data_IF_030387112880
#
_entry.id   IF_030387112880
#
_cell.length_a   1.000
_cell.length_b   1.000
_cell.length_c   1.000
_cell.angle_alpha   90.00
_cell.angle_beta   90.00
_cell.angle_gamma   90.00
#
_symmetry.space_group_name_H-M   'P 1'
#
loop_
_entity.id
_entity.type
_entity.pdbx_description
1 polymer ?
#
# COMPACT_ATOMS: atom_id res chain seq x y z
N UNK A 1 -2.52 6.65 -6.26
CA UNK A 1 -2.24 5.14 -6.37
C UNK A 1 -1.12 5.53 -5.08
N UNK A 2 -0.90 3.38 -4.97
CA UNK A 2 -0.29 3.80 -3.43
C UNK A 2 1.00 3.46 -4.22
N UNK A 3 1.77 4.70 -3.70
CA UNK A 3 3.34 4.85 -3.60
C UNK A 3 4.68 3.65 -2.91
N UNK A 4 4.17 3.25 -1.64
CA UNK A 4 4.40 2.66 -0.66
C UNK A 4 3.98 2.02 0.68
N UNK A 5 4.79 1.32 1.41
CA UNK A 5 4.20 1.47 2.72
C UNK A 5 5.04 0.81 3.95
N UNK A 6 5.28 1.07 5.27
CA UNK A 6 6.46 0.37 6.17
C UNK A 6 4.94 -0.24 7.10
N UNK A 7 5.42 -1.44 7.31
CA UNK A 7 4.79 -1.94 8.73
C UNK A 7 6.26 -1.90 9.44
N UNK A 8 5.75 -1.34 10.95
CA UNK A 8 6.69 -1.64 12.42
C UNK A 8 5.47 -2.77 13.26
N UNK A 9 5.67 -4.16 13.29
CA UNK A 9 4.87 -4.97 14.43
C UNK A 9 6.00 -4.43 15.73
N UNK A 10 4.96 -4.47 16.92
CA UNK A 10 5.44 -4.30 18.26
C UNK A 10 4.91 -5.17 19.28
N UNK A 11 4.02 -5.82 18.65
CA UNK A 11 3.19 -6.60 19.65
C UNK A 11 2.77 -8.38 18.16
N UNK A 12 1.77 -8.89 18.70
CA UNK A 12 1.26 -9.92 18.85
C UNK A 12 -0.16 -9.74 17.73
N UNK A 13 -0.59 -10.66 17.07
CA UNK A 13 -2.07 -10.51 16.40
C UNK A 13 -2.47 -12.03 16.42
N UNK A 14 -3.37 -12.34 17.10
CA UNK A 14 -3.89 -13.93 16.72
C UNK A 14 -5.38 -13.83 16.74
N UNK A 15 -5.69 -14.82 16.15
CA UNK A 15 -7.40 -15.06 15.40
C UNK A 15 -7.64 -14.92 17.00
N UNK A 16 -9.03 -14.11 16.47
CA UNK A 16 -10.00 -14.11 17.87
C UNK A 16 -10.10 -12.95 18.49
N UNK A 17 -8.99 -12.01 18.32
CA UNK A 17 -8.43 -10.77 18.99
C UNK A 17 -9.76 -9.81 17.88
N UNK A 18 -10.06 -8.73 19.00
CA UNK A 18 -11.03 -7.67 18.89
C UNK A 18 -9.62 -6.76 18.81
N UNK A 19 -9.98 -6.19 17.45
CA UNK A 19 -9.02 -4.69 17.14
C UNK A 19 -9.39 -3.51 16.78
N UNK A 20 -8.53 -2.49 17.21
CA UNK A 20 -9.25 -1.37 16.81
C UNK A 20 -8.28 -0.97 15.95
N UNK A 21 -8.53 -0.01 15.05
CA UNK A 21 -7.88 0.64 14.10
C UNK A 21 -7.89 1.78 13.82
N UNK A 22 -6.83 2.73 14.61
CA UNK A 22 -6.69 4.64 14.51
C UNK A 22 -6.21 4.98 13.36
N UNK A 23 -6.59 5.77 12.67
CA UNK A 23 -6.19 6.25 11.46
C UNK A 23 -5.99 7.59 11.30
N UNK A 24 -4.47 7.98 10.59
CA UNK A 24 -4.31 9.27 11.14
C UNK A 24 -3.51 9.95 9.78
N UNK A 25 -4.24 11.03 9.20
CA UNK A 25 -3.37 11.84 8.16
C UNK A 25 -2.09 12.68 8.90
N UNK A 26 -0.54 12.07 8.57
CA UNK A 26 0.33 12.54 9.16
C UNK A 26 0.97 13.59 8.54
N UNK A 27 0.77 13.79 7.44
CA UNK A 27 0.86 14.63 6.13
C UNK A 27 0.52 15.08 5.21
N UNK A 28 -0.06 16.48 4.81
CA UNK A 28 -0.16 16.15 3.30
C UNK A 28 0.48 17.16 2.71
N UNK A 29 1.62 17.02 1.59
CA UNK A 29 2.45 17.69 0.49
C UNK A 29 1.82 17.81 -0.73
N UNK A 30 1.91 18.96 -0.97
CA UNK A 30 1.79 19.35 -2.76
C UNK A 30 2.82 19.42 -3.29
N UNK A 31 3.14 19.06 -4.41
CA UNK A 31 4.41 19.05 -5.61
C UNK A 31 3.73 19.46 -6.38
N UNK A 32 4.40 20.49 -7.45
CA UNK A 32 3.86 20.58 -8.70
C UNK A 32 5.26 20.56 -9.65
N UNK A 33 4.95 20.00 -10.76
CA UNK A 33 6.22 20.01 -11.61
C UNK A 33 5.85 19.25 -13.32
N UNK A 34 6.89 19.26 -13.99
CA UNK A 34 6.62 19.08 -15.10
C UNK A 34 5.36 17.87 -15.44
N UNK A 35 4.87 16.81 -14.65
CA UNK A 35 3.92 16.24 -15.29
C UNK A 35 2.93 16.52 -13.99
N UNK A 36 2.45 17.61 -14.00
CA UNK A 36 1.27 18.73 -13.53
C UNK A 36 1.09 17.88 -11.88
N UNK A 37 0.13 18.53 -11.36
CA UNK A 37 0.17 18.84 -9.45
C UNK A 37 0.01 17.12 -9.04
N UNK A 38 0.87 17.03 -8.09
CA UNK A 38 0.74 15.83 -7.45
C UNK A 38 0.64 16.14 -5.77
N UNK A 39 -0.29 15.23 -5.03
CA UNK A 39 -0.53 15.29 -3.33
C UNK A 39 -0.14 14.23 -2.77
N UNK A 40 0.69 14.34 -1.96
CA UNK A 40 1.60 12.75 -1.25
C UNK A 40 0.47 13.07 0.61
N UNK A 41 0.42 12.11 0.34
CA UNK A 41 -0.52 11.83 1.52
C UNK A 41 0.22 10.66 2.57
N UNK A 42 0.63 11.03 3.88
CA UNK A 42 0.83 9.87 4.51
C UNK A 42 -0.30 9.29 5.82
N UNK A 43 -0.96 8.29 5.70
CA UNK A 43 -1.25 7.94 6.62
C UNK A 43 -0.93 6.86 7.46
N UNK A 44 -0.75 7.24 8.64
CA UNK A 44 -0.09 6.03 9.62
C UNK A 44 -1.96 5.45 10.02
N UNK A 45 -1.58 4.07 10.33
CA UNK A 45 -2.52 3.11 11.24
C UNK A 45 -1.96 2.43 12.15
N UNK A 46 -2.76 3.24 13.67
CA UNK A 46 -2.34 2.40 14.40
C UNK A 46 -3.39 0.92 15.00
N UNK A 47 -2.95 0.10 15.08
CA UNK A 47 -3.67 -1.16 15.23
C UNK A 47 -2.93 -2.26 16.42
N UNK A 48 -4.15 -1.72 17.42
CA UNK A 48 -4.37 -2.43 18.77
C UNK A 48 -5.09 -3.02 19.39
N UNK A 49 -4.80 -4.44 20.01
CA UNK A 49 -6.13 -5.31 20.80
C UNK A 49 -5.81 -4.89 22.21
N UNK A 50 -6.67 -6.28 22.93
CA UNK A 50 -7.02 -5.91 24.59
C UNK A 50 -5.66 -5.92 25.19
N UNK A 51 -4.67 -6.07 24.45
CA UNK A 51 -3.17 -5.96 24.94
C UNK A 51 -2.16 -4.84 24.69
N UNK A 52 -3.21 -4.12 23.52
CA UNK A 52 -2.18 -2.73 23.55
C UNK A 52 -1.93 -2.40 21.80
N UNK A 53 -1.38 -1.92 21.41
CA UNK A 53 -0.15 -1.26 20.00
C UNK A 53 0.17 -2.52 19.79
N UNK A 54 -0.05 -2.93 18.55
CA UNK A 54 0.58 -4.67 18.00
C UNK A 54 1.08 -3.95 16.75
N UNK A 55 0.61 -3.38 16.01
CA UNK A 55 1.45 -2.91 14.52
C UNK A 55 1.05 -1.67 14.54
N UNK A 56 2.32 -0.78 14.13
CA UNK A 56 2.14 0.24 13.34
C UNK A 56 2.32 0.43 11.73
N UNK A 57 1.07 0.85 10.75
CA UNK A 57 1.67 0.88 9.34
C UNK A 57 1.61 2.11 9.08
N UNK A 58 2.02 2.81 8.06
CA UNK A 58 2.07 4.01 7.65
C UNK A 58 1.81 3.65 5.81
N UNK A 59 1.03 4.37 5.38
CA UNK A 59 0.78 3.90 3.31
C UNK A 59 1.51 5.58 2.80
N UNK A 60 2.27 5.22 1.97
CA UNK A 60 2.51 6.48 1.57
C UNK A 60 1.21 6.74 -0.26
N UNK A 61 0.67 7.31 0.12
CA UNK A 61 -0.45 7.76 -0.97
C UNK A 61 -0.18 8.92 -2.21
N UNK A 62 -0.43 8.82 -3.27
CA UNK A 62 -0.20 9.79 -3.69
C UNK A 62 -1.27 10.06 -5.09
N UNK A 63 -1.89 11.31 -4.91
CA UNK A 63 -3.15 11.66 -5.67
C UNK A 63 -2.34 12.31 -7.25
N UNK A 64 -2.80 12.37 -8.53
CA UNK A 64 -2.88 13.14 -9.40
C UNK A 64 -3.33 12.87 -10.43
N UNK A 65 -3.50 13.73 -11.47
CA UNK A 65 -4.54 13.91 -11.93
C UNK A 65 -4.93 12.40 -13.40
N UNK A 66 -6.03 12.53 -13.57
CA UNK A 66 -5.72 11.07 -14.41
C UNK A 66 -4.89 11.45 -15.79
N UNK A 67 -4.44 10.20 -16.03
CA UNK A 67 -3.18 10.24 -17.36
C UNK A 67 -3.78 10.91 -18.74
N UNK A 68 -3.02 11.42 -19.30
CA UNK A 68 -3.78 12.06 -20.58
C UNK A 68 -3.72 10.54 -21.50
N UNK A 69 -4.35 10.50 -22.46
CA UNK A 69 -4.30 9.48 -23.72
C UNK A 69 -3.07 9.19 -24.17
N UNK A 70 -2.22 10.31 -24.22
CA UNK A 70 -1.08 9.70 -24.99
C UNK A 70 0.03 9.56 -23.72
N UNK A 71 0.06 9.93 -22.52
CA UNK A 71 0.93 9.22 -21.61
C UNK A 71 1.10 7.98 -21.94
N UNK A 72 2.24 7.49 -22.07
CA UNK A 72 3.18 6.43 -22.18
C UNK A 72 3.57 6.11 -20.72
N UNK A 73 3.11 4.82 -20.43
CA UNK A 73 3.45 4.15 -19.21
C UNK A 73 5.44 4.27 -18.90
N UNK A 74 5.80 4.35 -17.98
CA UNK A 74 7.80 3.88 -17.93
C UNK A 74 7.89 2.59 -18.09
N UNK A 75 8.98 2.87 -18.53
CA UNK A 75 9.38 1.50 -18.95
C UNK A 75 9.73 0.50 -17.58
N UNK A 76 9.35 -0.64 -17.50
CA UNK A 76 9.84 -1.25 -16.96
C UNK A 76 11.48 -1.64 -16.29
N UNK A 77 11.62 -2.00 -15.09
CA UNK A 77 13.41 -2.21 -14.88
C UNK A 77 12.85 -2.87 -14.96
N UNK A 78 14.49 -4.24 -15.15
CA UNK A 78 14.69 -5.35 -15.38
C UNK A 78 15.16 -5.91 -14.01
N UNK A 79 14.59 -7.39 -13.99
CA UNK A 79 14.59 -8.10 -12.49
C UNK A 79 15.92 -8.25 -12.37
N UNK A 80 16.65 -8.26 -11.36
CA UNK A 80 17.94 -9.32 -10.52
C UNK A 80 17.45 -10.52 -11.83
N UNK A 81 18.87 -11.17 -12.06
CA UNK A 81 19.00 -12.50 -13.01
C UNK A 81 19.18 -13.74 -11.39
N UNK A 82 19.83 -13.12 -10.68
CA UNK A 82 21.18 -13.81 -9.52
C UNK A 82 19.69 -14.21 -8.44
N UNK A 83 18.39 -14.43 -8.85
CA UNK A 83 17.41 -15.03 -7.44
C UNK A 83 17.95 -16.35 -6.98
N UNK A 84 18.10 -16.41 -5.50
CA UNK A 84 18.65 -17.71 -4.70
C UNK A 84 17.18 -18.93 -4.76
N UNK A 85 15.91 -18.19 -4.85
CA UNK A 85 14.82 -18.94 -4.81
C UNK A 85 13.79 -18.17 -5.61
N UNK A 86 13.21 -18.39 -6.20
CA UNK A 86 11.75 -18.25 -7.41
C UNK A 86 10.93 -19.07 -7.04
N UNK A 87 9.15 -18.61 -7.19
CA UNK A 87 8.08 -18.97 -6.97
C UNK A 87 7.28 -18.07 -7.71
N UNK A 88 6.45 -18.75 -9.06
CA UNK A 88 5.77 -18.63 -10.03
C UNK A 88 4.34 -18.31 -9.22
N UNK A 89 3.58 -16.73 -9.71
CA UNK A 89 2.28 -17.17 -9.00
C UNK A 89 1.55 -15.92 -10.53
N UNK A 90 0.77 -16.64 -10.86
CA UNK A 90 -0.50 -16.70 -11.81
C UNK A 90 -1.48 -15.73 -11.90
N UNK A 91 -1.73 -14.07 -11.53
CA UNK A 91 -2.83 -13.73 -10.83
C UNK A 91 -4.25 -13.52 -11.77
N UNK A 92 -4.84 -14.89 -11.97
CA UNK A 92 -5.94 -14.93 -12.75
C UNK A 92 -7.06 -14.29 -12.20
N UNK A 93 -7.79 -14.14 -12.92
CA UNK A 93 -9.23 -13.38 -12.57
C UNK A 93 -9.64 -13.88 -11.12
N UNK A 94 -9.85 -15.33 -10.77
CA UNK A 94 -10.53 -15.62 -9.87
C UNK A 94 -9.71 -15.31 -8.74
N UNK A 95 -8.65 -15.05 -8.43
CA UNK A 95 -7.20 -15.05 -7.79
C UNK A 95 -7.76 -13.46 -7.21
N UNK A 96 -7.38 -12.39 -8.13
CA UNK A 96 -7.50 -10.97 -8.09
C UNK A 96 -8.66 -10.87 -7.30
N UNK A 97 -9.89 -11.79 -7.77
CA UNK A 97 -10.65 -11.15 -7.19
C UNK A 97 -11.17 -11.73 -5.51
N UNK A 98 -10.44 -12.96 -5.31
CA UNK A 98 -10.63 -12.94 -3.85
C UNK A 98 -9.18 -12.16 -2.96
N UNK A 99 -8.35 -12.21 -3.20
CA UNK A 99 -7.73 -11.08 -3.08
C UNK A 99 -8.45 -9.82 -2.96
N UNK A 100 -8.79 -9.62 -3.82
CA UNK A 100 -9.56 -7.89 -3.65
C UNK A 100 -10.69 -7.95 -2.11
N UNK A 101 -11.46 -8.53 -2.37
CA UNK A 101 -12.37 -9.20 -1.42
C UNK A 101 -11.79 -9.24 0.19
N UNK A 102 -10.37 -10.00 0.43
CA UNK A 102 -10.00 -10.06 1.56
C UNK A 102 -9.53 -8.77 1.82
N UNK A 103 -8.69 -8.24 0.88
CA UNK A 103 -8.22 -6.79 1.34
C UNK A 103 -9.64 -5.40 1.31
N UNK A 104 -10.83 -5.61 1.01
CA UNK A 104 -11.46 -4.79 0.99
C UNK A 104 -10.87 -3.84 -0.21
N UNK A 105 -10.55 -4.26 -1.13
CA UNK A 105 -10.13 -3.82 -2.32
C UNK A 105 -11.14 -3.40 -3.24
N UNK A 106 -12.20 -2.73 -3.71
CA UNK A 106 -13.49 -2.96 -4.72
C UNK A 106 -13.01 -1.07 -4.88
#
# INVERSE_FOLDING_TARGET
MWAGGRLRWVGELQIGDTIERVSTIKSVTHKSGRTGDLLFVLVEHQISNQKGLVLTEEHDIVYRAAPSPDEKPPAPTPSPRDAQWTKVINPDPVLLFRYSALTFNG
#
